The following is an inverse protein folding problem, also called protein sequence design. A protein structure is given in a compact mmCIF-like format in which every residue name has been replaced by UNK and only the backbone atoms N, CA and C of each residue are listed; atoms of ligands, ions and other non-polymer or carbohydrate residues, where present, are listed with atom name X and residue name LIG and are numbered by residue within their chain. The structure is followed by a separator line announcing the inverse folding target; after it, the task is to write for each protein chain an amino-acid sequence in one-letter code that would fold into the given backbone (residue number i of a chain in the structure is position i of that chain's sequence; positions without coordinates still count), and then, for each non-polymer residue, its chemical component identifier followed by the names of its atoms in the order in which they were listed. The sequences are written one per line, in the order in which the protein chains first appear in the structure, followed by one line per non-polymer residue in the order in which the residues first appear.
data_IF_203728348332
#
_entry.id   IF_203728348332
#
_cell.length_a   1.000
_cell.length_b   1.000
_cell.length_c   1.000
_cell.angle_alpha   90.00
_cell.angle_beta   90.00
_cell.angle_gamma   90.00
#
_symmetry.space_group_name_H-M   'P 1'
#
loop_
_entity.id
_entity.type
_entity.pdbx_description
1 polymer ?
#
# COMPACT_ATOMS: atom_id res chain seq x y z
N UNK A 1 1.88 -13.93 -17.33
CA UNK A 1 1.30 -12.02 -17.05
C UNK A 1 2.59 -11.87 -17.46
N UNK A 2 2.07 -10.96 -18.90
CA UNK A 2 3.08 -10.48 -19.97
C UNK A 2 3.64 -9.22 -20.03
N UNK A 3 4.82 -8.74 -20.38
CA UNK A 3 4.97 -7.11 -20.08
C UNK A 3 4.69 -6.51 -21.95
N UNK A 4 4.10 -5.36 -21.74
CA UNK A 4 4.45 -4.50 -23.15
C UNK A 4 5.61 -3.74 -23.27
N UNK A 5 6.18 -3.35 -22.38
CA UNK A 5 6.92 -2.71 -21.86
C UNK A 5 8.12 -2.97 -22.49
N UNK A 6 9.55 -1.97 -23.14
CA UNK A 6 10.44 -2.67 -23.27
C UNK A 6 11.37 -2.47 -22.69
N UNK A 7 11.47 -1.78 -21.79
CA UNK A 7 12.41 -1.64 -20.50
C UNK A 7 11.58 -1.75 -18.81
N UNK A 8 12.29 -2.22 -18.31
CA UNK A 8 12.06 -2.39 -16.99
C UNK A 8 11.28 -1.28 -16.09
N UNK A 9 9.80 -0.98 -16.01
CA UNK A 9 9.23 -0.05 -15.43
C UNK A 9 10.03 -0.04 -13.68
N UNK A 10 10.09 1.05 -13.23
CA UNK A 10 10.34 1.53 -11.80
C UNK A 10 8.98 2.45 -11.43
N UNK A 11 9.06 2.65 -10.10
CA UNK A 11 8.19 3.61 -8.67
C UNK A 11 8.76 4.92 -9.35
N UNK A 12 7.75 6.03 -10.04
CA UNK A 12 8.28 6.67 -10.08
C UNK A 12 6.93 7.96 -10.66
N UNK A 13 7.64 9.38 -10.88
CA UNK A 13 6.34 10.80 -11.02
C UNK A 13 5.84 10.37 -12.37
N UNK A 14 6.75 9.57 -13.32
CA UNK A 14 6.26 10.08 -14.67
C UNK A 14 5.13 8.84 -15.21
N UNK A 15 4.22 9.06 -16.54
CA UNK A 15 3.50 8.23 -17.51
C UNK A 15 4.68 6.73 -17.77
N UNK A 16 6.09 6.91 -17.53
CA UNK A 16 6.47 5.84 -17.74
C UNK A 16 6.69 4.75 -16.70
N UNK A 17 7.05 5.50 -15.57
CA UNK A 17 7.09 5.11 -14.03
C UNK A 17 5.65 3.82 -13.99
N UNK A 18 5.53 3.42 -13.07
CA UNK A 18 4.44 2.98 -11.79
C UNK A 18 3.91 3.44 -10.06
N UNK A 19 3.39 3.43 -10.10
CA UNK A 19 2.46 3.99 -8.67
C UNK A 19 2.21 3.24 -7.69
N UNK A 20 2.74 2.52 -6.34
CA UNK A 20 2.15 1.57 -5.39
C UNK A 20 1.52 2.25 -4.12
N UNK A 21 0.47 3.31 -4.70
CA UNK A 21 -0.08 4.31 -3.26
C UNK A 21 -1.21 3.54 -2.75
N UNK A 22 -1.46 3.64 -1.53
CA UNK A 22 -2.74 3.12 -0.96
C UNK A 22 -2.89 4.83 0.64
N UNK A 23 -3.92 4.93 -0.08
CA UNK A 23 -4.68 6.30 0.94
C UNK A 23 -5.50 5.26 1.57
N UNK A 24 -5.69 5.73 2.68
CA UNK A 24 -6.04 4.96 3.69
C UNK A 24 -7.05 6.46 4.45
N UNK A 25 -8.17 6.77 4.32
CA UNK A 25 -9.35 7.46 4.60
C UNK A 25 -9.59 7.42 6.37
N UNK A 26 -9.70 7.92 7.12
CA UNK A 26 -9.88 7.05 8.47
C UNK A 26 -10.77 8.62 9.66
N UNK A 27 -10.95 8.26 10.88
CA UNK A 27 -11.44 8.92 11.64
C UNK A 27 -10.87 8.73 13.29
N UNK A 28 -10.84 9.89 13.96
CA UNK A 28 -10.80 9.60 15.34
C UNK A 28 -11.37 10.39 16.03
N UNK A 29 -11.69 9.35 17.49
CA UNK A 29 -12.65 10.26 18.74
C UNK A 29 -11.48 11.17 19.26
N UNK A 30 -12.05 12.14 19.28
CA UNK A 30 -11.42 13.39 20.20
C UNK A 30 -10.18 14.40 19.96
N UNK A 31 -9.26 14.70 19.53
CA UNK A 31 -8.72 16.23 18.68
C UNK A 31 -7.36 15.35 18.55
N UNK A 32 -6.91 14.32 18.52
CA UNK A 32 -5.48 13.70 18.10
C UNK A 32 -5.69 13.14 17.07
N UNK A 33 -5.53 13.35 15.85
CA UNK A 33 -5.15 12.49 14.72
C UNK A 33 -4.28 11.89 14.36
N UNK A 34 -3.71 10.52 13.52
CA UNK A 34 -2.38 10.41 13.45
C UNK A 34 -1.30 11.58 12.93
N UNK A 35 -0.25 12.06 13.61
CA UNK A 35 0.71 11.95 12.90
C UNK A 35 1.53 11.48 12.08
N UNK A 36 1.43 10.62 11.48
CA UNK A 36 2.23 9.89 10.83
C UNK A 36 1.28 9.85 9.61
N UNK A 37 1.53 10.67 8.37
CA UNK A 37 0.80 10.78 7.31
C UNK A 37 0.81 9.79 6.16
N UNK A 38 2.44 9.51 6.25
CA UNK A 38 2.97 8.33 5.15
C UNK A 38 3.68 7.50 5.52
N UNK A 39 3.32 6.22 4.71
CA UNK A 39 4.17 5.21 5.20
C UNK A 39 4.92 4.75 3.66
N UNK A 40 5.74 4.01 4.05
CA UNK A 40 6.65 3.43 3.21
C UNK A 40 7.34 2.03 3.22
N UNK A 41 7.42 1.04 2.40
CA UNK A 41 7.85 -0.26 2.55
C UNK A 41 8.50 -0.47 1.26
N UNK A 42 9.59 -1.63 1.20
CA UNK A 42 10.14 -2.47 0.42
C UNK A 42 9.46 -3.03 -0.48
N UNK A 43 7.98 -3.27 -0.27
CA UNK A 43 7.30 -4.11 -1.13
C UNK A 43 7.61 -5.20 -1.39
N UNK A 44 6.65 -5.96 -2.45
CA UNK A 44 6.95 -7.11 -2.98
C UNK A 44 8.29 -7.57 -3.90
N UNK A 45 9.24 -8.16 -3.80
CA UNK A 45 8.94 -9.57 -2.92
C UNK A 45 9.17 -9.70 -1.21
N UNK A 46 9.71 -8.39 -0.81
CA UNK A 46 10.79 -8.58 0.61
C UNK A 46 9.32 -8.23 2.09
N UNK A 47 8.31 -7.19 1.22
CA UNK A 47 7.76 -7.69 2.26
C UNK A 47 6.10 -7.49 1.64
N UNK A 48 5.69 -8.45 2.82
CA UNK A 48 3.58 -8.30 2.39
C UNK A 48 3.26 -8.25 3.63
N UNK A 49 1.56 -7.67 3.72
CA UNK A 49 1.18 -7.24 4.98
C UNK A 49 0.88 -8.63 5.61
N UNK A 50 0.88 -9.58 5.34
CA UNK A 50 0.16 -10.77 6.02
C UNK A 50 1.59 -11.13 7.14
N UNK A 51 3.06 -10.88 6.73
CA UNK A 51 4.45 -11.12 7.10
C UNK A 51 4.50 -9.93 8.32
N UNK A 52 3.68 -8.98 8.04
CA UNK A 52 3.66 -7.95 9.30
C UNK A 52 2.99 -7.71 10.56
N UNK A 53 3.90 -7.91 11.56
CA UNK A 53 3.41 -8.44 13.63
C UNK A 53 2.62 -7.55 14.21
N UNK A 54 2.69 -6.53 13.30
CA UNK A 54 1.72 -5.35 13.87
C UNK A 54 0.21 -5.33 12.81
N UNK A 55 0.00 -6.01 11.59
CA UNK A 55 -1.32 -6.25 10.98
C UNK A 55 -1.79 -7.32 11.47
N UNK A 56 -2.01 -7.83 12.16
CA UNK A 56 -2.86 -9.21 12.57
C UNK A 56 -4.17 -9.43 12.80
N UNK A 57 -4.71 -8.26 12.48
CA UNK A 57 -6.15 -8.13 12.02
C UNK A 57 -6.39 -7.68 11.07
N UNK A 58 -6.25 -7.86 9.45
CA UNK A 58 -6.46 -7.52 8.51
C UNK A 58 -7.83 -8.41 8.21
N UNK A 59 -8.88 -7.78 7.98
CA UNK A 59 -9.82 -9.06 7.51
C UNK A 59 -10.05 -10.00 6.30
N UNK A 60 -10.03 -11.39 6.25
CA UNK A 60 -9.66 -12.06 4.91
C UNK A 60 -11.04 -11.17 3.56
N UNK A 61 -12.11 -11.19 3.99
CA UNK A 61 -13.29 -11.35 3.63
C UNK A 61 -13.93 -9.96 3.47
N UNK A 62 -13.92 -9.46 4.47
CA UNK A 62 -15.13 -7.79 4.80
C UNK A 62 -14.55 -6.68 4.15
N UNK A 63 -13.31 -6.48 4.32
CA UNK A 63 -12.90 -5.16 3.23
C UNK A 63 -12.50 -5.56 1.76
N UNK A 64 -13.10 -6.52 1.04
CA UNK A 64 -12.93 -7.06 -0.05
C UNK A 64 -14.37 -7.80 -0.82
N UNK A 65 -15.39 -7.81 -0.05
CA UNK A 65 -16.78 -7.88 -0.65
C UNK A 65 -17.43 -6.61 -0.72
N UNK A 66 -17.65 -5.98 -1.43
CA UNK A 66 -18.48 -5.05 -1.99
C UNK A 66 -19.51 -4.93 -3.31
#
# INVERSE_FOLDING_TARGET
MESRRKTVTRIGATSDDEMCNFYVMYWVEGTEPLEQQLCVSEGSPRYYWYNDPYLTNIPDEEASTL
#
